data_IF_105094393665
#
_entry.id   IF_105094393665
#
_cell.length_a   1.000
_cell.length_b   1.000
_cell.length_c   1.000
_cell.angle_alpha   90.00
_cell.angle_beta   90.00
_cell.angle_gamma   90.00
#
_symmetry.space_group_name_H-M   'P 1'
#
loop_
_entity.id
_entity.type
_entity.pdbx_description
1 polymer ?
#
# COMPACT_ATOMS: atom_id res chain seq x y z
N UNK A 1 22.84 -1.18 -20.93
CA UNK A 1 21.35 -1.35 -21.70
C UNK A 1 21.00 -2.72 -22.00
N UNK A 2 20.29 -3.08 -21.08
CA UNK A 2 19.44 -4.69 -21.46
C UNK A 2 17.92 -4.56 -20.47
N UNK A 3 17.36 -3.77 -19.92
CA UNK A 3 16.56 -3.21 -18.86
C UNK A 3 15.09 -3.01 -19.80
N UNK A 4 14.96 -2.56 -21.06
CA UNK A 4 14.26 -2.12 -21.89
C UNK A 4 13.23 -2.99 -22.41
N UNK A 5 13.98 -4.54 -22.35
CA UNK A 5 13.63 -5.70 -22.93
C UNK A 5 11.59 -6.64 -22.31
N UNK A 6 11.91 -6.55 -21.66
CA UNK A 6 11.39 -7.08 -20.55
C UNK A 6 10.00 -7.23 -20.11
N UNK A 7 9.59 -5.30 -19.78
CA UNK A 7 8.56 -4.31 -19.88
C UNK A 7 7.71 -4.37 -20.77
N UNK A 8 8.02 -4.88 -22.45
CA UNK A 8 6.88 -4.60 -23.39
C UNK A 8 5.80 -5.93 -23.50
N UNK A 9 6.47 -6.80 -22.28
CA UNK A 9 5.84 -8.65 -22.45
C UNK A 9 5.08 -7.92 -21.20
N UNK A 10 5.69 -7.37 -19.85
CA UNK A 10 4.66 -7.63 -18.89
C UNK A 10 3.71 -6.23 -18.83
N UNK A 11 4.19 -5.13 -19.30
CA UNK A 11 2.31 -4.10 -19.97
C UNK A 11 1.69 -4.63 -20.66
N UNK A 12 1.91 -5.70 -22.13
CA UNK A 12 0.78 -6.27 -22.52
C UNK A 12 0.01 -6.66 -21.68
N UNK A 13 0.14 -7.77 -20.34
CA UNK A 13 -0.32 -8.17 -19.08
C UNK A 13 -1.41 -7.13 -18.50
N UNK A 14 -0.43 -5.63 -18.24
CA UNK A 14 -1.68 -4.97 -17.44
C UNK A 14 -2.40 -4.19 -18.42
N UNK A 15 -2.09 -4.21 -19.39
CA UNK A 15 -3.03 -3.39 -20.25
C UNK A 15 -4.46 -3.58 -20.12
N UNK A 16 -4.80 -4.78 -19.74
CA UNK A 16 -6.08 -4.98 -19.21
C UNK A 16 -7.05 -4.59 -18.17
N UNK A 17 -5.77 -4.46 -17.11
CA UNK A 17 -6.81 -3.48 -16.07
C UNK A 17 -6.76 -1.99 -16.22
N UNK A 18 -8.13 -1.81 -16.34
CA UNK A 18 -8.51 -0.26 -15.86
C UNK A 18 -8.20 0.53 -14.79
N UNK A 19 -7.65 -0.12 -13.98
CA UNK A 19 -6.77 0.75 -12.71
C UNK A 19 -5.69 1.04 -12.61
N UNK A 20 -4.88 0.08 -14.02
CA UNK A 20 -3.50 0.22 -13.89
C UNK A 20 -3.68 1.61 -14.93
N UNK A 21 -4.72 1.40 -16.32
CA UNK A 21 -4.53 2.23 -16.58
C UNK A 21 -5.11 3.94 -16.18
N UNK A 22 -5.98 3.83 -15.60
CA UNK A 22 -6.24 5.24 -14.64
C UNK A 22 -5.06 5.37 -14.21
N UNK A 23 -4.10 4.48 -13.25
CA UNK A 23 -3.13 5.03 -12.52
C UNK A 23 -2.25 6.06 -12.99
N UNK A 24 -1.77 5.61 -14.34
CA UNK A 24 -1.06 5.69 -15.13
C UNK A 24 -1.38 7.09 -16.15
N UNK A 25 -2.52 7.43 -16.39
CA UNK A 25 -2.89 8.69 -16.62
C UNK A 25 -2.79 10.09 -16.03
N UNK A 26 -2.45 10.13 -14.66
CA UNK A 26 -1.56 10.89 -13.49
C UNK A 26 -0.80 10.94 -13.97
N UNK A 27 0.07 10.18 -14.67
CA UNK A 27 1.71 10.19 -14.63
C UNK A 27 2.00 11.32 -14.65
N UNK A 28 3.09 12.28 -14.29
CA UNK A 28 3.29 13.26 -14.86
C UNK A 28 2.84 14.77 -13.59
N UNK A 29 1.72 14.49 -13.43
CA UNK A 29 0.90 15.32 -12.05
C UNK A 29 1.83 15.61 -10.75
N UNK A 30 1.80 16.77 -10.33
CA UNK A 30 2.06 16.95 -9.15
C UNK A 30 1.93 16.19 -7.52
N UNK A 31 0.21 15.48 -7.88
CA UNK A 31 0.03 14.91 -7.08
C UNK A 31 -0.04 13.34 -7.64
N UNK A 32 0.55 13.36 -8.50
CA UNK A 32 1.01 11.74 -8.77
C UNK A 32 1.60 10.73 -7.11
N UNK A 33 0.72 9.57 -7.60
CA UNK A 33 1.05 8.97 -6.12
C UNK A 33 2.40 8.69 -5.92
N UNK A 34 3.00 8.28 -6.85
CA UNK A 34 4.78 7.88 -6.96
C UNK A 34 5.59 8.86 -6.39
N UNK A 35 5.46 10.46 -7.00
CA UNK A 35 6.14 11.17 -6.46
C UNK A 35 5.69 12.01 -5.37
N UNK A 36 4.03 12.16 -4.91
CA UNK A 36 3.92 12.20 -3.38
C UNK A 36 4.57 11.39 -2.32
N UNK A 37 5.09 9.87 -2.86
CA UNK A 37 5.49 8.91 -2.08
C UNK A 37 7.05 9.52 -1.68
N UNK A 38 7.93 9.65 -2.98
CA UNK A 38 9.37 9.95 -3.08
C UNK A 38 9.86 11.26 -1.69
N UNK A 39 8.60 12.47 -2.29
CA UNK A 39 8.38 13.51 -1.36
C UNK A 39 8.12 13.09 0.22
N UNK A 40 7.26 12.22 0.79
CA UNK A 40 6.70 11.96 1.98
C UNK A 40 8.66 10.77 2.28
N UNK A 41 9.22 10.61 1.69
CA UNK A 41 10.42 9.47 2.02
C UNK A 41 11.57 11.05 2.80
N UNK A 42 11.27 12.01 1.36
CA UNK A 42 12.63 12.84 1.56
C UNK A 42 12.01 13.55 2.80
N UNK A 43 10.73 14.18 3.11
CA UNK A 43 9.91 14.49 4.33
C UNK A 43 10.73 13.73 5.53
N UNK A 44 10.60 12.68 5.70
CA UNK A 44 11.21 11.73 6.80
C UNK A 44 12.72 11.60 7.07
N UNK A 45 13.20 11.43 5.75
CA UNK A 45 15.01 11.33 6.04
C UNK A 45 15.30 12.73 6.75
N UNK A 46 14.97 13.82 5.92
CA UNK A 46 15.30 15.44 6.91
C UNK A 46 14.29 15.54 8.30
N UNK A 47 13.84 14.73 8.75
CA UNK A 47 13.11 14.83 10.19
C UNK A 47 13.56 13.85 11.28
N UNK A 48 14.08 12.90 10.81
CA UNK A 48 15.30 12.00 11.40
C UNK A 48 16.74 12.04 11.67
N UNK A 49 16.65 11.43 13.14
CA UNK A 49 18.99 11.87 13.50
C UNK A 49 19.53 10.90 13.31
N UNK A 50 19.11 9.81 12.95
CA UNK A 50 19.95 9.18 12.48
C UNK A 50 18.87 7.30 11.93
N UNK A 51 20.12 6.80 11.43
CA UNK A 51 19.38 5.59 10.67
C UNK A 51 18.96 4.24 11.14
N UNK A 52 18.48 4.02 12.78
CA UNK A 52 18.19 3.48 13.55
C UNK A 52 16.42 4.13 13.69
N UNK A 53 16.62 4.96 13.76
CA UNK A 53 15.31 5.85 14.05
C UNK A 53 14.35 6.01 12.45
N UNK A 54 15.46 6.23 11.67
CA UNK A 54 14.77 5.86 10.04
C UNK A 54 14.28 4.45 9.95
N UNK A 55 14.82 3.59 10.42
CA UNK A 55 14.70 1.91 10.13
C UNK A 55 13.15 1.88 10.82
N UNK A 56 13.19 2.42 12.35
CA UNK A 56 11.91 2.02 13.09
C UNK A 56 10.93 2.43 12.27
N UNK A 57 10.52 4.06 12.06
CA UNK A 57 9.68 4.85 10.86
C UNK A 57 9.46 4.12 9.69
N UNK A 58 10.59 3.65 9.39
CA UNK A 58 9.98 2.52 7.89
C UNK A 58 9.69 1.69 8.28
N UNK A 59 9.54 0.78 9.35
CA UNK A 59 9.41 -0.73 9.73
C UNK A 59 7.68 -0.30 9.79
N UNK A 60 7.26 0.57 10.72
CA UNK A 60 6.21 1.12 11.27
C UNK A 60 5.20 1.62 10.34
N UNK A 61 5.43 2.00 9.34
CA UNK A 61 4.55 3.03 8.58
C UNK A 61 4.64 1.75 7.12
N UNK A 62 5.82 0.94 7.11
CA UNK A 62 5.29 0.03 5.85
C UNK A 62 4.02 -0.85 6.57
N UNK A 63 4.18 -1.37 7.50
CA UNK A 63 3.09 -1.89 8.43
C UNK A 63 1.41 -1.23 8.72
N UNK A 64 1.75 -0.12 8.84
CA UNK A 64 0.16 0.66 8.37
C UNK A 64 -0.37 0.77 7.70
N UNK A 65 0.65 0.82 6.57
CA UNK A 65 0.37 1.05 4.98
C UNK A 65 -0.28 0.08 4.43
N UNK A 66 0.24 -1.49 4.60
CA UNK A 66 -0.22 -2.69 4.08
C UNK A 66 -1.64 -2.75 4.87
N UNK A 67 -1.75 -2.45 6.37
CA UNK A 67 -2.90 -2.60 7.10
C UNK A 67 -3.96 -1.96 6.41
N UNK A 68 -3.92 -0.40 6.36
CA UNK A 68 -4.69 0.59 5.53
C UNK A 68 -5.14 0.02 3.95
N UNK A 69 -4.10 -0.44 3.17
CA UNK A 69 -4.17 -0.92 1.99
C UNK A 69 -5.51 -2.18 1.95
N UNK A 70 -5.23 -2.69 2.93
CA UNK A 70 -6.46 -3.76 3.12
C UNK A 70 -8.03 -3.43 3.23
N UNK A 71 -8.04 -2.11 4.51
CA UNK A 71 -9.59 -1.64 4.63
C UNK A 71 -9.81 -1.08 2.83
N UNK A 72 -9.09 -0.76 2.30
CA UNK A 72 -9.22 0.17 0.77
C UNK A 72 -9.97 -1.04 0.06
N UNK A 73 -9.04 -2.32 0.13
CA UNK A 73 -9.26 -3.42 -0.66
C UNK A 73 -10.63 -3.85 -0.04
N UNK A 74 -11.51 -4.05 1.21
CA UNK A 74 -12.68 -4.85 1.54
C UNK A 74 -13.95 -3.41 1.38
N UNK A 75 -13.39 -2.20 1.17
CA UNK A 75 -14.29 -1.59 1.30
C UNK A 75 -14.71 -1.51 -0.81
N UNK A 76 -13.55 -1.75 -1.77
CA UNK A 76 -13.85 -1.67 -3.04
C UNK A 76 -14.33 -3.17 -3.28
N UNK A 77 -13.74 -3.95 -2.88
CA UNK A 77 -14.34 -5.57 -2.87
C UNK A 77 -15.95 -5.36 -2.50
N UNK A 78 -16.45 -4.63 -1.46
CA UNK A 78 -18.12 -4.80 -1.36
C UNK A 78 -18.63 -4.10 -2.29
N UNK A 79 -18.24 -2.56 -2.51
CA UNK A 79 -18.80 -1.66 -3.86
C UNK A 79 -18.78 -2.53 -5.22
N UNK A 80 -17.68 -3.53 -5.49
CA UNK A 80 -18.12 -4.46 -6.45
C UNK A 80 -19.26 -5.22 -6.73
N UNK A 81 -19.15 -5.99 -5.09
CA UNK A 81 -20.34 -6.87 -5.15
C UNK A 81 -21.56 -6.04 -4.60
N UNK A 82 -21.87 -5.02 -3.77
CA UNK A 82 -22.99 -4.86 -4.06
C UNK A 82 -23.04 -2.70 -4.43
N UNK A 83 -22.58 -2.57 -5.62
CA UNK A 83 -22.82 -1.00 -6.61
C UNK A 83 -23.74 -0.29 -5.78
N UNK A 84 -24.80 -0.87 -5.54
CA UNK A 84 -26.01 0.28 -5.06
C UNK A 84 -26.01 1.05 -3.60
N UNK A 85 -24.75 0.32 -3.04
CA UNK A 85 -24.84 0.94 -1.73
C UNK A 85 -22.96 1.66 -1.49
N UNK A 86 -22.90 1.73 -2.76
CA UNK A 86 -21.11 2.30 -2.91
C UNK A 86 -20.93 3.88 -2.19
N UNK A 87 -22.17 4.76 -2.03
CA UNK A 87 -22.49 6.37 -1.29
C UNK A 87 -22.30 6.04 0.49
N UNK A 88 -22.68 5.01 0.78
CA UNK A 88 -23.14 4.65 1.67
C UNK A 88 -21.79 4.02 2.59
N UNK A 89 -21.31 2.81 1.58
CA UNK A 89 -19.73 2.04 2.13
C UNK A 89 -19.14 3.40 2.06
N UNK A 90 -18.95 4.27 0.93
CA UNK A 90 -17.78 5.38 1.27
C UNK A 90 -18.07 6.48 2.29
N UNK A 91 -19.35 6.64 2.95
CA UNK A 91 -19.43 7.49 3.90
C UNK A 91 -19.14 6.55 5.03
N UNK A 92 -19.24 5.62 5.35
CA UNK A 92 -19.43 4.55 6.40
C UNK A 92 -17.43 4.95 6.48
N UNK A 93 -16.65 4.45 5.72
CA UNK A 93 -15.37 4.59 5.45
C UNK A 93 -14.88 5.83 6.06
N UNK A 94 -15.45 6.99 5.39
CA UNK A 94 -15.37 8.23 5.96
C UNK A 94 -14.74 8.33 7.77
N UNK A 95 -16.37 8.38 8.08
CA UNK A 95 -17.01 8.47 9.69
C UNK A 95 -15.90 7.54 10.38
N UNK A 96 -15.73 6.30 9.89
CA UNK A 96 -15.10 5.51 10.81
C UNK A 96 -13.56 5.19 10.98
N UNK A 97 -12.98 6.42 10.43
CA UNK A 97 -11.73 6.99 10.50
C UNK A 97 -10.85 6.63 11.96
N UNK A 98 -10.94 7.56 12.68
CA UNK A 98 -10.67 7.41 14.41
C UNK A 98 -10.74 5.90 15.16
N UNK A 99 -11.86 5.12 14.38
CA UNK A 99 -11.67 3.33 14.93
C UNK A 99 -10.92 2.78 14.51
N UNK A 100 -10.75 2.60 12.47
CA UNK A 100 -9.65 2.18 11.89
C UNK A 100 -8.31 2.93 12.34
N UNK A 101 -8.11 3.78 12.61
CA UNK A 101 -6.65 4.12 12.85
C UNK A 101 -6.51 4.07 14.40
N UNK A 102 -6.83 3.58 15.31
CA UNK A 102 -7.10 2.91 16.36
C UNK A 102 -6.80 1.60 16.26
N UNK A 103 -7.71 1.00 15.56
CA UNK A 103 -7.58 -0.78 15.26
C UNK A 103 -6.40 -1.05 14.28
N UNK A 104 -6.19 -0.01 13.56
CA UNK A 104 -4.32 -0.13 12.15
C UNK A 104 -3.71 -0.21 13.58
N UNK A 105 -3.15 0.46 14.70
CA UNK A 105 -2.09 1.11 15.35
C UNK A 105 -1.81 -0.31 16.23
N UNK A 106 -2.91 -0.93 17.14
CA UNK A 106 -3.03 -1.97 17.62
C UNK A 106 -2.44 -3.28 16.88
N UNK A 107 -3.01 -3.25 15.65
CA UNK A 107 -2.56 -4.47 14.88
C UNK A 107 -1.25 -4.10 14.37
N UNK A 108 -0.47 -3.11 13.99
CA UNK A 108 0.49 -2.51 13.92
C UNK A 108 1.69 -2.96 14.68
N UNK A 109 1.42 -2.66 15.88
CA UNK A 109 2.27 -2.72 17.37
C UNK A 109 2.30 -4.17 17.11
N UNK A 110 1.53 -5.24 17.43
CA UNK A 110 1.80 -6.21 17.32
C UNK A 110 2.63 -7.31 16.36
N UNK A 111 2.58 -6.52 14.95
CA UNK A 111 3.70 -7.30 13.82
C UNK A 111 4.58 -6.58 14.13
N UNK A 112 4.97 -5.43 14.41
CA UNK A 112 5.81 -4.85 14.75
C UNK A 112 7.00 -5.56 15.70
N UNK A 113 6.12 -5.81 17.29
CA UNK A 113 6.50 -6.57 18.01
C UNK A 113 7.23 -8.12 17.62
N UNK A 114 6.33 -8.81 16.56
CA UNK A 114 6.53 -9.85 16.44
C UNK A 114 8.08 -9.88 15.17
N UNK A 115 7.69 -8.84 14.56
CA UNK A 115 9.39 -8.99 13.87
C UNK A 115 10.56 -8.40 14.42
N UNK A 116 10.44 -7.43 15.23
CA UNK A 116 11.56 -7.60 16.48
C UNK A 116 12.16 -8.48 17.05
N UNK A 117 11.19 -8.96 17.50
CA UNK A 117 11.38 -10.25 18.40
C UNK A 117 11.72 -11.60 17.35
N UNK A 118 11.92 -11.18 16.34
CA UNK A 118 12.41 -12.68 15.70
C UNK A 118 11.50 -13.61 15.10
N UNK A 119 10.38 -13.19 15.22
CA UNK A 119 9.14 -14.29 14.52
C UNK A 119 8.88 -14.90 15.95
N UNK A 120 8.73 -14.64 16.87
CA UNK A 120 8.17 -15.03 18.56
C UNK A 120 6.97 -13.81 18.72
N UNK A 121 6.41 -14.64 19.04
CA UNK A 121 5.18 -14.44 19.79
C UNK A 121 4.65 -15.03 20.79
N UNK A 122 4.27 -14.86 22.01
CA UNK A 122 3.46 -15.38 23.14
C UNK A 122 2.33 -15.56 23.53
N UNK A 123 1.10 -15.13 21.96
CA UNK A 123 0.03 -14.67 21.73
C UNK A 123 -0.03 -13.30 22.06
N UNK A 124 -1.07 -13.03 20.64
CA UNK A 124 -1.73 -11.85 20.15
C UNK A 124 -2.55 -11.99 19.83
N UNK A 125 -3.95 -10.53 19.24
CA UNK A 125 -4.74 -10.69 19.09
C UNK A 125 -4.57 -11.22 17.04
N UNK A 126 -3.71 -10.63 16.65
CA UNK A 126 -3.14 -10.97 15.39
C UNK A 126 -2.02 -11.83 15.02
N UNK A 127 -2.29 -13.18 16.25
CA UNK A 127 -1.20 -14.40 15.55
C UNK A 127 -1.15 -15.21 14.46
N UNK A 128 -2.73 -14.79 14.15
CA UNK A 128 -3.30 -16.00 12.67
C UNK A 128 -2.88 -14.65 11.26
N UNK A 129 -2.43 -13.44 11.47
CA UNK A 129 -1.75 -12.71 10.60
C UNK A 129 0.05 -12.59 10.28
N UNK A 130 0.81 -12.90 11.62
CA UNK A 130 1.74 -13.30 11.58
C UNK A 130 2.48 -13.66 10.05
N UNK A 131 2.11 -14.52 9.83
CA UNK A 131 2.49 -15.47 8.30
C UNK A 131 2.59 -14.30 7.33
N UNK A 132 1.67 -13.26 7.57
CA UNK A 132 2.14 -12.37 6.12
C UNK A 132 3.19 -11.49 6.50
N UNK A 133 3.73 -10.82 7.47
CA UNK A 133 4.94 -9.89 8.20
C UNK A 133 6.22 -10.94 8.05
N UNK A 134 6.30 -12.06 7.88
CA UNK A 134 7.42 -13.28 8.35
C UNK A 134 7.95 -12.54 7.30
N UNK A 135 8.46 -12.57 6.27
CA UNK A 135 9.32 -11.95 5.27
C UNK A 135 10.14 -10.91 5.57
N UNK A 136 9.69 -10.05 6.37
CA UNK A 136 10.61 -8.84 6.79
C UNK A 136 11.65 -8.98 7.54
N UNK A 137 11.18 -10.19 8.52
CA UNK A 137 12.37 -10.65 9.68
C UNK A 137 13.54 -11.07 9.55
N UNK A 138 14.05 -11.43 8.18
CA UNK A 138 15.28 -11.34 7.42
C UNK A 138 15.99 -10.40 7.51
N UNK A 139 15.12 -9.34 6.30
CA UNK A 139 15.91 -8.17 5.93
C UNK A 139 16.05 -7.07 7.11
N UNK A 140 15.05 -7.04 8.46
CA UNK A 140 15.01 -6.50 9.41
C UNK A 140 16.30 -6.35 10.17
N UNK A 141 16.65 -7.57 10.49
CA UNK A 141 17.88 -9.16 11.26
C UNK A 141 19.07 -8.62 10.35
N UNK A 142 19.24 -8.12 9.43
CA UNK A 142 20.28 -7.90 8.58
C UNK A 142 20.68 -6.23 8.36
N UNK A 143 19.85 -5.35 8.70
CA UNK A 143 19.58 -3.85 8.69
C UNK A 143 20.15 -3.63 7.52
N UNK A 144 19.11 -4.05 6.45
CA UNK A 144 19.05 -3.96 5.12
C UNK A 144 18.08 -2.99 4.96
N UNK A 145 18.26 -1.65 5.06
CA UNK A 145 17.82 -0.35 4.65
C UNK A 145 17.18 0.00 3.53
N UNK A 146 17.91 -0.55 2.44
CA UNK A 146 17.35 -0.11 0.86
C UNK A 146 16.49 -1.08 0.65
N UNK A 147 16.28 -2.07 1.15
CA UNK A 147 14.72 -2.85 1.05
C UNK A 147 13.62 -2.18 1.72
N UNK A 148 13.80 -1.95 3.09
CA UNK A 148 12.71 -1.12 3.73
C UNK A 148 12.55 0.60 2.94
N UNK A 149 13.54 1.44 2.55
CA UNK A 149 13.65 2.29 2.01
C UNK A 149 12.60 2.25 0.60
N UNK A 150 13.04 1.02 -0.28
CA UNK A 150 11.97 0.45 -1.45
C UNK A 150 10.73 -0.04 -1.23
N UNK A 151 10.80 -0.56 -0.19
CA UNK A 151 9.49 -1.47 0.31
C UNK A 151 8.67 -0.13 0.91
N UNK A 152 8.59 1.43 1.77
CA UNK A 152 8.01 2.08 1.68
C UNK A 152 7.67 3.17 0.92
N UNK A 153 8.30 3.48 -0.09
CA UNK A 153 8.07 3.93 -1.18
C UNK A 153 6.66 3.45 -2.05
N UNK A 154 7.14 1.83 -2.24
CA UNK A 154 5.68 1.36 -2.75
C UNK A 154 4.68 1.10 -2.34
N UNK A 155 4.87 0.98 -0.85
CA UNK A 155 3.35 1.22 0.18
C UNK A 155 2.55 2.52 0.23
N UNK A 156 3.63 3.20 0.29
CA UNK A 156 3.06 4.57 -0.14
C UNK A 156 2.52 4.68 -1.05
N UNK A 157 3.19 4.63 -2.21
CA UNK A 157 2.17 4.85 -3.64
C UNK A 157 1.28 3.86 -3.31
N UNK A 158 0.83 2.80 -2.94
CA UNK A 158 -0.02 2.20 -3.14
C UNK A 158 -1.34 2.49 -2.34
N UNK A 159 -0.97 3.09 -1.35
CA UNK A 159 -1.65 3.63 -0.06
C UNK A 159 -2.95 4.96 -0.44
N UNK A 160 -1.89 6.11 -1.16
CA UNK A 160 -1.71 7.22 -1.98
C UNK A 160 -2.88 7.06 -2.98
N UNK A 161 -2.48 5.94 -4.11
CA UNK A 161 -3.21 5.88 -5.26
C UNK A 161 -4.61 4.88 -4.53
N UNK A 162 -4.96 3.97 -3.31
CA UNK A 162 -6.04 3.68 -3.34
C UNK A 162 -7.06 4.45 -2.18
N UNK A 163 -6.74 5.42 -1.45
CA UNK A 163 -7.17 6.37 -1.24
C UNK A 163 -7.67 7.04 -2.04
N UNK A 164 -7.01 7.73 -3.71
CA UNK A 164 -7.44 8.59 -4.57
C UNK A 164 -8.67 7.71 -5.13
N UNK A 165 -8.32 6.81 -5.45
CA UNK A 165 -8.85 5.45 -6.12
C UNK A 165 -10.50 5.71 -5.21
N UNK A 166 -10.52 5.72 -4.13
CA UNK A 166 -11.62 5.38 -3.14
C UNK A 166 -12.41 6.63 -2.67
N UNK A 167 -11.55 7.74 -2.88
CA UNK A 167 -12.32 9.15 -2.40
C UNK A 167 -12.43 9.96 -3.34
N UNK A 168 -11.54 10.10 -4.33
CA UNK A 168 -11.89 10.75 -5.43
C UNK A 168 -12.20 10.22 -7.16
N UNK A 169 -12.18 9.78 -7.32
CA UNK A 169 -12.76 8.77 -8.56
C UNK A 169 -13.55 7.82 -8.58
N UNK A 170 -13.74 6.81 -7.19
CA UNK A 170 -15.30 6.23 -7.39
C UNK A 170 -16.84 6.78 -7.26
N UNK A 171 -16.52 7.78 -6.18
CA UNK A 171 -17.67 8.86 -6.36
C UNK A 171 -18.29 9.61 -7.67
N UNK A 172 -17.76 9.55 -8.47
CA UNK A 172 -17.47 10.30 -9.79
C UNK A 172 -17.40 9.24 -10.89
N UNK A 173 -17.21 8.33 -11.16
CA UNK A 173 -16.80 7.04 -11.60
C UNK A 173 -17.61 5.46 -11.51
N UNK A 174 -19.11 5.68 -12.04
CA UNK A 174 -19.62 4.62 -11.32
C UNK A 174 -19.26 2.89 -12.33
N UNK A 175 -18.41 3.93 -13.46
CA UNK A 175 -18.54 2.68 -14.80
C UNK A 175 -16.94 2.14 -14.38
N UNK A 176 -16.32 2.20 -13.08
CA UNK A 176 -15.19 1.82 -12.69
C UNK A 176 -15.72 0.76 -11.79
N UNK A 177 -16.80 0.53 -11.48
CA UNK A 177 -17.28 -0.19 -10.12
C UNK A 177 -16.99 -2.03 -10.54
N UNK A 178 -17.62 -2.43 -11.47
CA UNK A 178 -17.01 -4.01 -12.07
C UNK A 178 -15.50 -4.35 -11.79
N UNK A 179 -15.17 -3.33 -12.04
CA UNK A 179 -13.03 -3.72 -12.21
C UNK A 179 -12.64 -3.45 -10.63
N UNK A 180 -13.44 -3.00 -9.81
CA UNK A 180 -13.02 -2.90 -8.26
C UNK A 180 -12.85 -5.03 -7.74
N UNK A 181 -12.39 -6.18 -8.72
CA UNK A 181 -12.53 -7.13 -8.01
C UNK A 181 -11.24 -7.37 -7.52
N UNK A 182 -10.67 -8.35 -6.19
CA UNK A 182 -9.46 -8.25 -5.87
C UNK A 182 -8.69 -8.75 -6.23
N UNK A 183 -9.02 -9.13 -8.02
CA UNK A 183 -8.02 -9.56 -8.73
C UNK A 183 -7.44 -8.49 -9.39
N UNK A 184 -8.27 -7.67 -9.89
CA UNK A 184 -7.47 -6.64 -10.35
C UNK A 184 -7.29 -5.38 -9.16
N UNK A 185 -7.15 -4.98 -8.83
CA UNK A 185 -7.05 -4.64 -7.22
C UNK A 185 -5.47 -5.14 -6.91
N UNK A 186 -5.63 -6.38 -6.93
CA UNK A 186 -3.89 -7.09 -6.01
C UNK A 186 -3.31 -7.14 -7.83
N UNK A 187 -3.71 -6.72 -9.08
CA UNK A 187 -2.63 -6.37 -9.74
C UNK A 187 -2.25 -4.96 -9.88
N UNK A 188 -3.07 -3.96 -9.64
CA UNK A 188 -2.71 -3.02 -9.35
C UNK A 188 -1.39 -2.32 -8.44
N UNK A 189 -1.70 -3.18 -7.74
CA UNK A 189 -0.35 -2.97 -6.14
C UNK A 189 0.48 -4.21 -6.99
N UNK A 190 0.61 -5.27 -7.65
CA UNK A 190 1.65 -5.65 -8.19
C UNK A 190 2.18 -4.20 -9.31
N UNK A 191 1.41 -4.20 -9.95
CA UNK A 191 2.31 -3.14 -10.89
C UNK A 191 2.67 -1.78 -10.53
N UNK A 192 2.39 -1.22 -9.07
CA UNK A 192 2.67 -0.17 -8.54
C UNK A 192 4.01 -0.95 -7.83
N UNK A 193 4.03 -1.31 -7.26
CA UNK A 193 5.42 -2.25 -6.28
C UNK A 193 6.67 -2.28 -7.96
N UNK A 194 6.21 -2.99 -9.14
CA UNK A 194 6.95 -2.97 -10.23
C UNK A 194 7.55 -1.30 -10.63
N UNK A 195 6.65 -1.08 -10.79
CA UNK A 195 6.51 0.60 -10.95
C UNK A 195 7.99 1.58 -10.11
N UNK A 196 7.64 1.34 -9.13
CA UNK A 196 8.72 1.99 -8.24
C UNK A 196 10.04 1.42 -7.51
N UNK A 197 9.57 -0.19 -8.03
CA UNK A 197 11.21 -0.99 -7.50
C UNK A 197 11.89 -0.41 -9.53
N UNK A 198 11.56 0.11 -10.22
CA UNK A 198 12.39 0.51 -11.76
C UNK A 198 12.74 1.86 -11.72
N UNK A 199 12.51 2.56 -10.54
CA UNK A 199 12.83 4.15 -10.87
C UNK A 199 13.00 4.82 -9.39
N UNK A 200 13.43 3.81 -7.88
CA UNK A 200 14.19 4.19 -7.43
C UNK A 200 15.82 3.32 -7.87
#
# INVERSE_FOLDING_TARGET
>A
MALIKDFSKKEKEFHKNPLISWFLSSEGQDDFPFKMAINSLSSLEDSVIGEEELANFLLEDIIILSLNATYFEEIMSGIHNAPQTATEMIADFKTGESIREKEVSGQALNHINYIINEGLCQGCVSCEFHPDVSELIGPWGAGNMDFFLNLYVGMQTINLTLNDLLLKEIPNRPEIYPFLTSSNILSLRRFIIDYTETRI
#
